data_IF_838517798167
#
_entry.id   IF_838517798167
#
_cell.length_a   1.000
_cell.length_b   1.000
_cell.length_c   1.000
_cell.angle_alpha   90.00
_cell.angle_beta   90.00
_cell.angle_gamma   90.00
#
_symmetry.space_group_name_H-M   'P 1'
#
loop_
_entity.id
_entity.type
_entity.pdbx_description
1 polymer ?
#
# COMPACT_ATOMS: atom_id res chain seq x y z
N UNK A 1 -3.91 -7.08 19.56
CA UNK A 1 -3.48 -6.08 20.45
C UNK A 1 -4.56 -5.17 19.93
N UNK A 2 -4.98 -5.43 18.88
CA UNK A 2 -5.90 -4.17 17.82
C UNK A 2 -7.42 -4.26 18.37
N UNK A 3 -7.65 -6.03 18.61
CA UNK A 3 -9.02 -6.31 18.67
C UNK A 3 -9.71 -6.00 20.15
N UNK A 4 -8.54 -5.68 21.31
CA UNK A 4 -9.17 -5.19 22.23
C UNK A 4 -9.47 -3.90 22.72
N UNK A 5 -9.18 -2.72 21.45
CA UNK A 5 -9.21 -1.20 21.89
C UNK A 5 -11.04 -0.87 21.37
N UNK A 6 -11.56 -2.16 20.80
CA UNK A 6 -12.77 -1.87 20.56
C UNK A 6 -13.80 -1.72 22.00
N UNK A 7 -12.98 -1.22 23.16
CA UNK A 7 -13.54 -0.84 24.62
C UNK A 7 -14.01 0.75 24.35
N UNK A 8 -15.20 0.66 25.48
CA UNK A 8 -15.46 1.94 26.34
C UNK A 8 -14.20 2.55 27.14
N UNK A 9 -13.35 1.65 27.60
CA UNK A 9 -12.42 1.72 28.56
C UNK A 9 -11.33 2.76 27.82
N UNK A 10 -11.10 1.48 26.87
CA UNK A 10 -9.46 2.25 25.98
C UNK A 10 -10.65 3.93 25.20
N UNK A 11 -11.58 3.83 25.10
CA UNK A 11 -12.05 5.18 24.50
C UNK A 11 -11.55 6.40 25.29
N UNK A 12 -12.59 6.16 26.97
CA UNK A 12 -12.89 7.04 28.27
C UNK A 12 -11.10 7.69 28.45
N UNK A 13 -9.92 6.21 28.24
CA UNK A 13 -8.41 6.52 28.14
C UNK A 13 -7.82 7.47 27.20
N UNK A 14 -8.04 6.93 25.95
CA UNK A 14 -7.54 8.25 24.77
C UNK A 14 -8.09 9.67 24.69
N UNK A 15 -9.41 9.96 25.53
CA UNK A 15 -10.28 10.91 25.87
C UNK A 15 -9.77 11.60 26.80
N UNK A 16 -9.31 11.07 27.75
CA UNK A 16 -8.67 11.74 29.12
C UNK A 16 -7.22 12.10 28.41
N UNK A 17 -6.17 11.56 28.06
CA UNK A 17 -4.89 11.77 27.49
C UNK A 17 -5.10 13.22 26.40
N UNK A 18 -6.25 12.95 25.44
CA UNK A 18 -6.48 14.12 25.04
C UNK A 18 -7.11 15.63 25.80
N UNK A 19 -7.79 15.12 27.01
CA UNK A 19 -8.18 16.80 27.80
C UNK A 19 -6.89 17.06 28.55
N UNK A 20 -6.15 16.03 29.04
CA UNK A 20 -4.74 16.64 29.68
C UNK A 20 -3.49 17.08 28.81
N UNK A 21 -3.92 16.81 27.38
CA UNK A 21 -2.83 17.56 26.44
C UNK A 21 -3.80 18.63 26.20
N UNK A 22 -4.92 18.87 26.21
CA UNK A 22 -5.46 19.99 25.93
C UNK A 22 -5.05 21.41 26.84
N UNK A 23 -5.83 20.63 28.35
CA UNK A 23 -5.15 21.77 29.39
C UNK A 23 -4.06 22.21 29.42
N UNK A 24 -2.70 21.27 28.91
CA UNK A 24 -1.22 21.61 28.81
C UNK A 24 -1.12 22.95 27.79
N UNK A 25 -1.51 22.57 26.69
CA UNK A 25 -1.61 23.51 25.91
C UNK A 25 -2.54 24.57 25.57
N UNK A 26 -3.24 24.71 26.55
CA UNK A 26 -4.45 25.66 26.11
C UNK A 26 -5.37 25.66 24.95
N UNK A 27 -5.90 24.10 24.44
CA UNK A 27 -6.81 24.17 23.88
C UNK A 27 -8.07 23.64 24.23
N UNK A 28 -9.19 24.79 23.88
CA UNK A 28 -10.38 24.34 24.14
C UNK A 28 -11.19 23.10 23.26
N UNK A 29 -11.15 22.23 24.21
CA UNK A 29 -12.09 20.71 23.20
C UNK A 29 -13.28 20.87 23.48
N UNK A 30 -14.44 22.08 23.93
CA UNK A 30 -16.08 22.07 23.66
C UNK A 30 -16.58 23.06 22.87
N UNK A 31 -15.88 23.07 21.62
CA UNK A 31 -15.92 23.73 20.46
C UNK A 31 -17.08 23.27 20.11
N UNK A 32 -18.21 23.78 19.60
CA UNK A 32 -19.31 24.04 19.08
C UNK A 32 -19.33 22.97 17.85
N UNK A 33 -19.50 21.94 17.29
CA UNK A 33 -19.46 21.44 15.93
C UNK A 33 -20.43 22.68 15.01
N UNK A 34 -19.87 23.25 13.99
CA UNK A 34 -20.64 23.91 12.90
C UNK A 34 -21.33 22.57 12.19
N UNK A 35 -22.58 23.10 12.06
CA UNK A 35 -23.67 22.34 11.58
C UNK A 35 -23.30 22.36 10.13
N UNK A 36 -22.31 21.19 9.83
CA UNK A 36 -22.38 21.14 8.36
C UNK A 36 -23.58 21.58 7.10
N UNK A 37 -23.41 22.19 6.06
CA UNK A 37 -24.38 22.34 5.21
C UNK A 37 -24.55 20.95 4.61
N UNK A 38 -25.87 20.51 4.47
CA UNK A 38 -26.19 19.19 3.69
C UNK A 38 -26.37 19.67 2.38
N UNK A 39 -25.50 18.67 1.77
CA UNK A 39 -25.53 18.59 0.48
C UNK A 39 -26.71 18.14 -0.52
N UNK A 40 -27.37 19.20 -1.14
CA UNK A 40 -28.92 18.28 -1.53
C UNK A 40 -28.55 17.61 -2.38
N UNK A 41 -28.70 16.17 -2.67
CA UNK A 41 -28.52 15.34 -3.17
C UNK A 41 -29.61 15.48 -4.86
N UNK A 42 -28.64 15.56 -5.93
CA UNK A 42 -29.09 16.13 -7.56
C UNK A 42 -30.50 14.99 -7.47
N UNK A 43 -31.31 15.42 -8.16
CA UNK A 43 -33.19 14.46 -8.34
C UNK A 43 -32.29 13.12 -8.83
N UNK A 44 -31.57 13.00 -10.24
CA UNK A 44 -31.55 12.21 -10.54
C UNK A 44 -30.81 10.84 -9.98
N UNK A 45 -30.47 11.02 -8.85
CA UNK A 45 -29.25 10.18 -7.77
C UNK A 45 -30.12 9.98 -6.87
N UNK A 46 -31.42 9.88 -6.54
CA UNK A 46 -32.23 10.19 -5.72
C UNK A 46 -32.55 8.19 -5.24
N UNK A 47 -32.27 7.55 -6.30
CA UNK A 47 -32.58 6.09 -6.23
C UNK A 47 -31.70 5.77 -6.06
N UNK A 48 -30.44 6.25 -6.13
CA UNK A 48 -29.20 5.59 -5.97
C UNK A 48 -28.33 5.79 -4.90
N UNK A 49 -27.88 4.43 -3.81
CA UNK A 49 -27.09 4.24 -3.22
C UNK A 49 -25.51 4.80 -3.18
N UNK A 50 -24.99 6.59 -3.03
CA UNK A 50 -24.02 7.31 -3.25
C UNK A 50 -23.10 6.84 -1.77
N UNK A 51 -21.77 6.38 -2.19
CA UNK A 51 -20.95 5.95 -0.87
C UNK A 51 -19.98 7.33 -1.35
N UNK A 52 -20.89 8.44 -0.98
CA UNK A 52 -20.35 9.98 -1.36
C UNK A 52 -18.85 10.59 -0.19
N UNK A 53 -18.47 9.55 0.76
CA UNK A 53 -18.52 9.93 2.09
C UNK A 53 -16.74 8.88 2.24
N UNK A 54 -15.55 9.93 2.81
CA UNK A 54 -14.24 9.51 3.27
C UNK A 54 -14.45 8.84 4.53
N UNK A 55 -13.66 8.12 5.42
CA UNK A 55 -13.99 7.79 6.60
C UNK A 55 -14.39 9.07 7.97
N UNK A 56 -15.51 8.48 8.75
CA UNK A 56 -15.61 9.40 9.61
C UNK A 56 -17.08 10.45 8.98
N UNK A 57 -17.51 10.22 7.64
CA UNK A 57 -18.80 11.15 6.79
C UNK A 57 -19.83 10.25 6.40
N UNK A 58 -20.04 9.02 6.95
CA UNK A 58 -20.85 8.09 6.85
C UNK A 58 -22.27 8.97 7.31
N UNK A 59 -23.01 9.80 6.29
CA UNK A 59 -24.38 9.87 7.02
C UNK A 59 -25.48 8.56 7.06
N UNK A 60 -25.28 8.22 8.25
CA UNK A 60 -26.30 7.25 8.28
C UNK A 60 -27.77 7.62 8.34
N UNK A 61 -28.32 7.86 7.43
CA UNK A 61 -29.33 8.46 7.37
C UNK A 61 -30.28 8.14 8.51
N UNK A 62 -30.95 9.47 9.40
CA UNK A 62 -32.16 9.62 10.01
C UNK A 62 -31.95 8.24 10.94
N UNK A 63 -31.46 8.86 12.26
CA UNK A 63 -31.77 8.62 13.69
C UNK A 63 -31.32 8.50 14.99
N UNK A 64 -29.96 8.73 14.74
CA UNK A 64 -28.93 9.02 16.00
C UNK A 64 -28.72 11.03 16.50
N UNK A 65 -29.71 11.56 17.21
CA UNK A 65 -29.46 12.09 18.09
C UNK A 65 -28.05 11.95 18.51
N UNK A 66 -27.22 12.55 18.47
CA UNK A 66 -26.33 11.97 19.48
C UNK A 66 -26.19 12.66 20.75
N UNK A 67 -26.21 12.29 21.82
CA UNK A 67 -26.12 12.96 23.11
C UNK A 67 -25.03 14.03 23.31
N UNK A 68 -23.47 13.68 23.00
CA UNK A 68 -22.61 14.55 23.29
C UNK A 68 -21.95 14.08 21.92
N UNK A 69 -21.16 15.23 21.61
CA UNK A 69 -19.77 15.16 20.81
C UNK A 69 -18.89 14.23 20.84
N UNK A 70 -18.45 13.57 21.92
CA UNK A 70 -17.50 12.05 22.35
C UNK A 70 -18.11 11.03 21.68
N UNK A 71 -19.91 11.06 21.95
CA UNK A 71 -20.36 9.47 21.13
C UNK A 71 -20.61 9.83 19.80
N UNK A 72 -20.44 10.84 19.48
CA UNK A 72 -20.53 10.75 17.67
C UNK A 72 -18.78 10.68 17.36
N UNK A 73 -18.18 11.16 17.75
CA UNK A 73 -16.46 10.82 17.43
C UNK A 73 -16.29 9.35 18.07
N UNK A 74 -16.80 8.85 19.03
CA UNK A 74 -16.47 7.48 19.43
C UNK A 74 -17.22 6.75 18.28
N UNK A 75 -18.28 6.43 17.75
CA UNK A 75 -19.21 6.05 16.95
C UNK A 75 -18.70 6.00 15.44
N UNK A 76 -18.91 7.32 14.89
CA UNK A 76 -18.40 7.51 13.65
C UNK A 76 -17.01 7.36 12.95
N UNK A 77 -15.96 7.95 14.02
CA UNK A 77 -14.43 7.69 13.75
C UNK A 77 -13.81 6.83 14.72
N UNK A 78 -13.77 6.90 15.85
CA UNK A 78 -13.35 6.03 16.41
C UNK A 78 -13.58 4.45 16.20
N UNK A 79 -14.25 3.61 16.45
CA UNK A 79 -15.07 2.69 16.10
C UNK A 79 -14.63 2.17 14.29
N UNK A 80 -15.46 2.95 13.48
CA UNK A 80 -15.23 2.85 12.51
C UNK A 80 -13.96 2.84 12.21
N UNK A 81 -12.57 3.34 12.48
CA UNK A 81 -11.26 3.28 12.06
C UNK A 81 -10.93 2.18 12.45
N UNK A 82 -11.76 1.38 13.43
CA UNK A 82 -10.71 0.20 14.50
C UNK A 82 -11.14 -1.30 13.46
N UNK A 83 -12.59 -1.09 13.26
CA UNK A 83 -12.85 -1.69 12.69
C UNK A 83 -12.36 -2.13 10.96
N UNK A 84 -12.20 -0.87 10.50
CA UNK A 84 -11.35 -0.73 9.28
C UNK A 84 -9.94 -1.60 9.59
N UNK A 85 -9.14 -1.11 10.19
CA UNK A 85 -7.88 -1.39 10.12
C UNK A 85 -7.77 -3.12 10.64
N UNK A 86 -9.29 -3.39 11.61
CA UNK A 86 -8.99 -4.75 11.41
C UNK A 86 -9.15 -5.65 10.13
N UNK A 87 -10.18 -5.19 9.51
CA UNK A 87 -10.70 -5.72 8.10
C UNK A 87 -9.65 -5.79 7.65
N UNK A 88 -8.68 -4.49 7.40
CA UNK A 88 -7.78 -4.53 6.71
C UNK A 88 -6.55 -5.41 6.58
N UNK A 89 -6.28 -5.57 8.45
CA UNK A 89 -5.66 -6.58 9.02
C UNK A 89 -5.66 -7.82 8.46
N UNK A 90 -6.93 -8.38 8.89
CA UNK A 90 -7.23 -9.56 8.65
C UNK A 90 -7.46 -10.04 7.37
N UNK A 91 -8.06 -8.91 5.99
CA UNK A 91 -7.87 -9.42 4.43
C UNK A 91 -5.75 -9.52 4.18
N UNK A 92 -4.86 -8.65 4.37
CA UNK A 92 -3.94 -8.69 4.46
C UNK A 92 -2.95 -10.14 4.89
N UNK A 93 -3.42 -10.28 6.54
CA UNK A 93 -2.35 -11.18 7.10
C UNK A 93 -3.46 -12.64 6.73
N UNK A 94 -4.50 -13.13 6.09
CA UNK A 94 -5.05 -14.19 5.70
C UNK A 94 -4.40 -15.14 6.04
N UNK A 95 -5.02 -16.60 6.14
CA UNK A 95 -4.21 -18.01 6.35
C UNK A 95 -3.56 -18.22 5.25
N UNK A 96 -4.19 -17.94 4.04
CA UNK A 96 -3.60 -18.14 2.60
C UNK A 96 -2.45 -16.83 2.50
N UNK A 97 -2.56 -15.95 2.53
CA UNK A 97 -1.27 -14.75 2.80
C UNK A 97 -0.44 -15.24 3.46
N UNK A 98 -0.32 -15.74 4.48
CA UNK A 98 0.46 -16.19 5.39
C UNK A 98 1.55 -17.13 5.05
N UNK A 99 0.90 -18.54 4.32
CA UNK A 99 1.43 -19.21 3.88
C UNK A 99 1.85 -18.72 2.70
N UNK A 100 1.54 -17.86 1.48
CA UNK A 100 2.10 -17.35 0.57
C UNK A 100 3.57 -16.72 1.12
N UNK A 101 3.05 -16.05 2.28
CA UNK A 101 4.47 -14.93 2.80
C UNK A 101 5.55 -16.54 3.63
N UNK A 102 5.31 -17.15 3.90
CA UNK A 102 5.78 -18.46 4.33
C UNK A 102 7.19 -19.01 2.80
N UNK A 103 6.25 -18.92 2.04
CA UNK A 103 6.56 -19.54 0.67
C UNK A 103 7.63 -18.67 0.38
N UNK A 104 7.38 -17.55 0.10
CA UNK A 104 8.88 -16.17 -0.26
C UNK A 104 9.73 -16.66 0.90
N UNK A 105 9.30 -16.70 2.15
CA UNK A 105 10.53 -16.81 2.70
C UNK A 105 11.38 -17.96 2.58
N UNK A 106 11.10 -18.87 2.08
CA UNK A 106 11.30 -20.43 1.94
C UNK A 106 12.45 -20.15 0.53
N UNK A 107 12.03 -19.03 -0.62
CA UNK A 107 12.69 -18.74 -1.47
C UNK A 107 14.37 -18.10 -0.61
N UNK A 108 14.33 -17.81 0.49
CA UNK A 108 15.78 -16.91 0.78
C UNK A 108 16.64 -18.20 1.45
N UNK A 109 17.81 -17.78 0.83
CA UNK A 109 18.84 -18.80 0.83
C UNK A 109 19.38 -18.68 2.59
N UNK A 110 19.30 -18.22 3.38
CA UNK A 110 19.35 -17.80 4.51
C UNK A 110 18.31 -18.64 5.69
N UNK A 111 17.47 -18.85 4.70
CA UNK A 111 15.97 -19.79 5.56
C UNK A 111 16.77 -21.28 5.93
N UNK A 112 15.90 -21.69 7.19
CA UNK A 112 16.23 -23.15 7.15
C UNK A 112 15.58 -23.65 6.18
N UNK A 113 14.41 -23.56 5.99
CA UNK A 113 13.55 -24.59 4.93
C UNK A 113 13.84 -23.78 3.45
N UNK A 114 15.32 -23.75 2.65
CA UNK A 114 15.69 -23.40 1.91
C UNK A 114 14.93 -24.39 1.01
N UNK A 115 13.94 -23.39 -0.43
CA UNK A 115 13.96 -24.12 -1.53
C UNK A 115 13.13 -25.75 -1.17
N UNK A 116 12.64 -25.66 0.06
CA UNK A 116 11.43 -26.61 0.30
C UNK A 116 10.30 -27.22 -0.34
N UNK A 117 10.01 -28.21 -0.92
CA UNK A 117 9.16 -28.48 -2.40
C UNK A 117 7.45 -28.24 -1.75
N UNK A 118 7.05 -28.27 -0.28
CA UNK A 118 6.09 -28.50 0.66
C UNK A 118 5.52 -27.13 0.79
N UNK A 119 6.79 -26.08 1.07
CA UNK A 119 6.88 -24.77 1.25
C UNK A 119 6.26 -23.82 0.73
N UNK A 120 6.93 -24.44 -0.80
CA UNK A 120 6.99 -23.48 -2.20
C UNK A 120 5.45 -23.82 -2.91
N UNK A 121 4.67 -24.90 -2.47
CA UNK A 121 3.11 -25.33 -3.44
C UNK A 121 2.41 -24.13 -3.26
N UNK A 122 2.36 -23.35 -2.25
CA UNK A 122 1.19 -22.02 -2.73
C UNK A 122 1.93 -21.02 -3.54
N UNK A 123 3.12 -20.81 -3.18
CA UNK A 123 3.79 -19.87 -4.76
C UNK A 123 3.75 -20.05 -5.69
N UNK A 124 3.85 -21.46 -6.18
CA UNK A 124 3.61 -22.21 -7.52
C UNK A 124 2.23 -22.42 -7.91
N UNK A 125 1.23 -22.60 -7.01
CA UNK A 125 -0.01 -22.23 -7.44
C UNK A 125 -0.36 -21.59 -7.77
N UNK A 126 -0.43 -20.02 -6.78
CA UNK A 126 -0.67 -18.94 -7.06
C UNK A 126 0.44 -17.96 -8.44
N UNK A 127 1.08 -18.52 -8.83
CA UNK A 127 2.17 -18.00 -9.95
C UNK A 127 1.78 -18.91 -11.23
N UNK A 128 0.80 -20.20 -11.43
CA UNK A 128 0.20 -20.70 -12.25
C UNK A 128 1.78 -22.19 -12.40
N UNK A 129 2.74 -21.96 -11.93
CA UNK A 129 3.62 -22.79 -11.83
C UNK A 129 3.24 -24.18 -11.62
N UNK A 130 3.48 -25.48 -12.61
CA UNK A 130 4.03 -26.79 -12.48
C UNK A 130 4.68 -27.05 -11.18
N UNK A 131 3.50 -27.90 -10.54
CA UNK A 131 4.84 -28.35 -8.97
C UNK A 131 5.63 -29.59 -9.73
N UNK A 132 4.86 -30.55 -10.24
CA UNK A 132 5.93 -31.65 -10.84
C UNK A 132 7.25 -31.12 -11.18
N UNK A 133 6.87 -30.29 -12.19
CA UNK A 133 8.32 -29.66 -12.49
C UNK A 133 8.59 -29.39 -11.79
N UNK A 134 8.65 -28.17 -10.94
CA UNK A 134 9.21 -27.61 -9.67
C UNK A 134 9.90 -28.52 -8.93
N UNK A 135 9.02 -29.70 -8.54
CA UNK A 135 9.65 -30.62 -7.30
C UNK A 135 10.97 -31.12 -8.22
N UNK A 136 11.07 -31.37 -9.83
CA UNK A 136 12.19 -31.98 -10.68
C UNK A 136 13.26 -31.18 -10.61
N UNK A 137 12.99 -29.94 -11.03
CA UNK A 137 14.16 -28.59 -10.97
C UNK A 137 14.70 -28.30 -9.83
N UNK A 138 14.03 -28.16 -8.59
CA UNK A 138 14.69 -28.30 -7.25
C UNK A 138 15.59 -28.94 -6.46
N UNK A 139 15.35 -30.39 -7.21
CA UNK A 139 16.28 -31.34 -6.43
C UNK A 139 17.70 -31.31 -7.44
N UNK A 140 17.43 -30.64 -8.56
CA UNK A 140 19.03 -29.97 -9.46
C UNK A 140 19.48 -28.74 -9.24
N UNK A 141 18.80 -27.88 -8.58
CA UNK A 141 19.31 -26.55 -8.36
C UNK A 141 19.90 -26.37 -7.14
N UNK A 142 19.27 -27.80 -5.93
CA UNK A 142 19.87 -27.25 -5.09
C UNK A 142 21.43 -28.38 -4.92
N UNK A 143 21.53 -29.28 -5.63
CA UNK A 143 22.76 -29.89 -6.35
C UNK A 143 23.95 -28.65 -6.66
N UNK A 144 23.69 -28.04 -8.32
CA UNK A 144 23.93 -26.65 -8.42
C UNK A 144 24.73 -25.98 -7.53
N UNK A 145 24.07 -25.43 -6.59
CA UNK A 145 24.31 -24.45 -5.69
C UNK A 145 25.11 -24.87 -4.55
N UNK A 146 25.21 -26.10 -4.55
CA UNK A 146 25.81 -27.35 -3.45
C UNK A 146 27.75 -27.41 -4.17
N UNK A 147 27.43 -27.21 -5.46
CA UNK A 147 28.62 -27.43 -6.09
C UNK A 147 29.29 -26.24 -6.23
N UNK A 148 28.68 -25.15 -6.72
CA UNK A 148 29.21 -23.73 -6.63
C UNK A 148 30.01 -23.06 -5.68
N UNK A 149 29.80 -23.44 -4.54
CA UNK A 149 30.50 -23.13 -3.25
C UNK A 149 30.18 -21.86 -2.81
N UNK A 150 29.77 -20.69 -3.43
CA UNK A 150 29.30 -19.65 -3.30
C UNK A 150 28.23 -19.01 -2.45
N UNK A 151 28.69 -18.24 -1.33
CA UNK A 151 27.85 -17.78 -0.19
C UNK A 151 26.51 -17.30 -0.99
N UNK A 152 25.65 -17.29 -1.31
CA UNK A 152 24.29 -16.49 -1.80
C UNK A 152 23.59 -15.49 -0.51
N UNK A 153 23.99 -14.95 -0.37
CA UNK A 153 23.38 -14.16 0.25
C UNK A 153 21.68 -13.75 0.35
N UNK A 154 21.38 -13.27 -0.88
CA UNK A 154 20.05 -12.69 -1.45
C UNK A 154 19.63 -13.41 -3.01
N UNK A 155 18.59 -13.16 -2.43
CA UNK A 155 17.43 -13.78 -4.01
C UNK A 155 18.00 -13.23 -5.24
N UNK A 156 18.14 -11.77 -5.29
CA UNK A 156 19.27 -11.78 -6.31
C UNK A 156 20.14 -12.26 -6.66
N UNK A 157 21.36 -12.51 -5.88
CA UNK A 157 22.40 -13.22 -6.54
C UNK A 157 21.95 -14.27 -6.83
N UNK A 158 21.15 -15.28 -6.22
CA UNK A 158 20.29 -16.68 -6.95
C UNK A 158 20.27 -16.56 -8.29
N UNK A 159 19.19 -15.42 -8.18
CA UNK A 159 18.87 -15.13 -9.72
C UNK A 159 19.83 -15.00 -10.98
N UNK A 160 20.81 -13.96 -10.48
CA UNK A 160 21.96 -13.77 -11.17
C UNK A 160 22.95 -15.08 -11.75
N UNK A 161 22.72 -15.97 -10.74
CA UNK A 161 23.70 -18.11 -11.35
C UNK A 161 22.96 -18.45 -11.81
N UNK A 162 21.46 -18.16 -11.37
CA UNK A 162 20.96 -18.96 -12.58
C UNK A 162 20.31 -18.44 -13.74
N UNK A 163 20.38 -17.13 -14.08
CA UNK A 163 20.30 -16.23 -15.38
C UNK A 163 21.34 -16.80 -16.54
N UNK A 164 22.37 -17.94 -16.42
CA UNK A 164 22.66 -18.24 -17.64
C UNK A 164 22.10 -19.70 -18.41
N UNK A 165 21.53 -20.26 -17.30
CA UNK A 165 20.97 -21.42 -17.03
C UNK A 165 19.61 -21.38 -17.18
N UNK A 166 18.92 -20.50 -17.50
CA UNK A 166 17.54 -20.11 -17.17
C UNK A 166 16.56 -21.25 -18.39
N UNK A 167 16.96 -21.26 -19.52
CA UNK A 167 16.15 -22.84 -20.14
C UNK A 167 16.56 -24.13 -19.75
N UNK A 168 16.85 -24.51 -18.91
CA UNK A 168 17.44 -25.85 -17.64
C UNK A 168 16.27 -25.49 -16.77
N UNK A 169 16.08 -24.55 -16.11
CA UNK A 169 15.08 -24.20 -15.11
C UNK A 169 14.33 -23.21 -15.04
N UNK A 170 12.94 -23.20 -15.86
CA UNK A 170 12.52 -22.19 -15.83
C UNK A 170 11.15 -21.77 -15.09
N UNK A 171 10.86 -23.31 -14.10
CA UNK A 171 9.93 -22.84 -13.28
C UNK A 171 10.83 -22.08 -12.02
N UNK A 172 11.60 -22.84 -11.97
CA UNK A 172 12.21 -22.35 -10.61
C UNK A 172 12.91 -20.85 -10.83
N UNK A 173 13.41 -20.66 -12.11
CA UNK A 173 13.14 -18.88 -12.70
C UNK A 173 12.34 -18.04 -12.04
N UNK A 174 10.80 -19.04 -13.13
CA UNK A 174 9.94 -17.85 -12.62
C UNK A 174 9.47 -17.83 -11.47
N UNK A 175 9.47 -18.81 -10.57
CA UNK A 175 9.22 -18.76 -9.12
C UNK A 175 10.03 -17.49 -8.37
N UNK A 176 11.15 -17.49 -8.85
CA UNK A 176 11.92 -16.71 -8.30
C UNK A 176 12.03 -14.83 -8.71
N UNK A 177 11.96 -15.06 -10.23
CA UNK A 177 10.94 -13.63 -10.27
C UNK A 177 10.39 -13.59 -9.57
N UNK A 178 9.13 -14.34 -9.58
CA UNK A 178 7.63 -14.17 -8.82
C UNK A 178 7.77 -13.18 -7.59
N UNK A 179 8.93 -13.96 -6.86
CA UNK A 179 9.06 -13.99 -5.19
C UNK A 179 9.69 -12.54 -5.33
N UNK A 180 10.37 -12.26 -6.22
CA UNK A 180 11.18 -10.85 -6.05
C UNK A 180 10.35 -10.24 -6.32
N UNK A 181 9.02 -9.85 -7.28
CA UNK A 181 8.16 -8.81 -8.06
C UNK A 181 6.86 -8.62 -7.10
N UNK A 182 6.58 -9.67 -5.65
CA UNK A 182 5.96 -9.51 -5.03
C UNK A 182 6.46 -8.42 -3.88
N UNK A 183 5.11 -8.01 -3.87
CA UNK A 183 5.25 -6.39 -2.97
C UNK A 183 4.93 -7.26 -1.37
N UNK A 184 5.82 -7.78 -1.00
CA UNK A 184 6.57 -8.06 0.44
C UNK A 184 6.03 -6.89 1.60
N UNK A 185 6.67 -5.67 1.37
CA UNK A 185 6.63 -4.58 2.10
C UNK A 185 5.74 -3.54 1.57
N UNK A 186 5.92 -2.63 2.18
CA UNK A 186 4.87 -0.46 1.91
C UNK A 186 6.30 0.16 1.61
N UNK A 187 7.72 -0.32 0.99
CA UNK A 187 8.18 0.75 1.01
C UNK A 187 8.25 1.16 -0.37
N UNK A 188 7.50 0.73 -1.51
CA UNK A 188 7.21 1.27 -2.85
C UNK A 188 6.30 2.85 -2.48
N UNK A 189 5.14 2.22 -1.24
CA UNK A 189 4.48 3.37 -1.08
C UNK A 189 5.01 4.31 -0.58
N UNK A 190 5.91 4.18 0.41
CA UNK A 190 6.69 4.85 1.22
C UNK A 190 7.76 5.85 0.61
N UNK A 191 7.69 5.73 -0.97
CA UNK A 191 8.57 6.71 -1.80
C UNK A 191 7.93 7.22 -2.95
N UNK A 192 6.53 6.37 -3.19
CA UNK A 192 5.54 7.45 -3.93
C UNK A 192 5.07 8.42 -2.84
N UNK A 193 4.48 7.87 -1.52
CA UNK A 193 4.24 9.36 -0.67
C UNK A 193 5.42 10.36 0.14
N UNK A 194 6.16 10.00 -0.21
CA UNK A 194 7.72 10.63 -0.32
C UNK A 194 7.99 12.16 -0.88
N UNK A 195 7.58 11.15 -2.35
CA UNK A 195 7.46 12.30 -3.60
C UNK A 195 6.82 13.44 -3.60
N UNK A 196 5.54 12.42 -3.42
CA UNK A 196 4.07 13.45 -3.36
C UNK A 196 4.11 14.51 -2.52
N UNK A 197 4.18 14.45 -1.06
CA UNK A 197 4.70 15.09 -0.38
C UNK A 197 5.97 16.36 -0.43
N UNK A 198 6.95 16.50 -1.46
CA UNK A 198 7.85 17.26 -2.10
C UNK A 198 6.83 17.80 -3.08
N UNK A 199 5.75 16.96 -3.87
CA UNK A 199 5.16 17.77 -5.25
C UNK A 199 3.99 18.40 -4.35
N UNK A 200 3.34 18.27 -3.62
CA UNK A 200 2.62 18.95 -2.45
C UNK A 200 3.28 20.27 -1.75
N UNK A 201 3.33 21.24 -2.07
CA UNK A 201 3.48 22.29 -1.27
C UNK A 201 2.77 23.00 -0.51
N UNK A 202 2.89 23.81 0.60
CA UNK A 202 1.99 24.97 0.97
C UNK A 202 0.95 25.90 -0.08
N UNK A 203 2.18 26.26 -1.21
CA UNK A 203 1.27 27.35 -2.09
C UNK A 203 0.71 26.16 -3.42
N UNK A 204 0.58 24.62 -3.48
CA UNK A 204 0.72 23.60 -4.63
C UNK A 204 -0.38 22.96 -4.00
N UNK A 205 -1.34 23.36 -3.38
CA UNK A 205 -2.02 21.91 -2.37
C UNK A 205 -3.05 21.44 -3.32
N UNK A 206 -3.62 22.32 -3.87
CA UNK A 206 -4.83 22.47 -4.92
C UNK A 206 -4.17 22.00 -6.60
N UNK A 207 -4.54 20.81 -6.72
CA UNK A 207 -3.99 20.37 -8.19
C UNK A 207 -4.63 18.93 -7.99
N UNK A 208 -5.53 18.90 -9.08
CA UNK A 208 -6.25 17.63 -10.02
C UNK A 208 -5.86 16.65 -9.42
N UNK A 209 -6.47 15.57 -9.26
CA UNK A 209 -5.82 14.19 -9.17
C UNK A 209 -5.25 13.50 -10.31
N UNK A 210 -5.46 13.34 -11.20
CA UNK A 210 -4.68 13.15 -12.67
C UNK A 210 -3.43 14.01 -12.86
N UNK A 211 -3.41 14.99 -12.58
CA UNK A 211 -2.38 15.59 -12.66
C UNK A 211 -0.87 15.72 -11.25
N UNK A 212 -1.94 15.29 -10.14
CA UNK A 212 -0.75 14.82 -8.87
C UNK A 212 -0.62 13.81 -9.45
N UNK A 213 -1.21 12.71 -9.68
CA UNK A 213 -0.53 10.78 -10.51
C UNK A 213 0.76 11.36 -11.53
N UNK A 214 0.24 11.93 -12.32
CA UNK A 214 1.20 11.87 -13.56
C UNK A 214 2.67 12.65 -12.91
N UNK A 215 2.13 13.82 -11.82
CA UNK A 215 3.94 14.09 -11.66
C UNK A 215 4.45 13.59 -10.48
N UNK A 216 3.77 12.57 -9.78
CA UNK A 216 4.48 11.65 -8.77
C UNK A 216 4.90 10.60 -9.40
N UNK A 217 4.74 9.66 -10.43
CA UNK A 217 5.04 9.06 -11.75
C UNK A 217 6.18 9.46 -12.46
N UNK A 218 6.24 10.58 -12.63
CA UNK A 218 7.36 11.71 -13.42
C UNK A 218 8.68 11.63 -11.67
N UNK A 219 8.18 11.92 -10.98
CA UNK A 219 8.87 12.06 -9.88
C UNK A 219 9.76 11.09 -9.37
N UNK A 220 9.25 9.75 -9.04
CA UNK A 220 9.19 8.31 -8.95
C UNK A 220 10.60 7.49 -9.85
N UNK A 221 9.91 7.72 -11.28
CA UNK A 221 10.64 7.55 -12.23
C UNK A 221 12.45 8.43 -12.78
N UNK A 222 12.32 9.26 -12.13
CA UNK A 222 13.78 10.59 -12.47
C UNK A 222 14.80 9.52 -12.70
N UNK A 223 14.68 8.54 -12.65
CA UNK A 223 16.09 7.80 -13.00
C UNK A 223 16.50 7.67 -14.45
N UNK A 224 15.30 7.95 -15.27
CA UNK A 224 15.42 8.42 -16.83
C UNK A 224 16.24 9.80 -17.18
N UNK A 225 17.61 9.91 -17.52
CA UNK A 225 18.02 11.48 -17.55
C UNK A 225 17.16 12.00 -18.95
N UNK A 226 16.21 13.01 -18.64
CA UNK A 226 14.99 13.24 -19.78
C UNK A 226 15.76 14.95 -20.10
N UNK A 227 16.17 15.15 -21.09
CA UNK A 227 16.65 16.40 -22.00
C UNK A 227 15.62 17.17 -21.78
N UNK A 228 15.73 18.48 -21.24
CA UNK A 228 14.52 19.39 -21.19
C UNK A 228 14.55 20.43 -22.04
N UNK A 229 15.73 20.77 -23.02
CA UNK A 229 15.93 21.04 -24.14
C UNK A 229 15.12 20.50 -24.99
N UNK A 230 15.23 19.12 -25.59
CA UNK A 230 14.60 18.61 -26.27
C UNK A 230 12.72 18.64 -26.53
N UNK A 231 12.62 18.47 -25.09
CA UNK A 231 11.59 18.40 -24.07
C UNK A 231 10.55 19.29 -24.49
N UNK A 232 11.41 20.90 -24.21
CA UNK A 232 10.71 22.49 -24.36
C UNK A 232 10.32 22.04 -25.99
N UNK A 233 11.05 21.83 -26.82
CA UNK A 233 11.29 22.04 -28.58
C UNK A 233 9.91 20.90 -29.46
N UNK A 234 9.56 19.72 -28.76
CA UNK A 234 8.61 19.21 -28.31
C UNK A 234 7.18 19.23 -28.20
N UNK A 235 7.17 20.51 -26.68
CA UNK A 235 6.29 20.71 -26.55
C UNK A 235 5.81 21.92 -27.13
N UNK A 236 6.83 22.78 -27.51
CA UNK A 236 6.58 24.20 -28.52
C UNK A 236 5.77 23.86 -29.78
N UNK A 237 6.37 22.75 -30.63
CA UNK A 237 6.11 22.16 -31.98
C UNK A 237 4.73 21.65 -31.64
N UNK A 238 4.14 21.06 -30.80
CA UNK A 238 2.58 20.49 -30.53
C UNK A 238 1.78 21.38 -29.85
N UNK A 239 2.35 22.25 -29.12
CA UNK A 239 1.42 23.96 -28.69
C UNK A 239 1.98 24.81 -29.06
N UNK A 240 1.41 25.04 -30.36
CA UNK A 240 1.48 26.40 -31.46
C UNK A 240 1.58 27.72 -30.27
N UNK A 241 0.25 27.84 -29.47
CA UNK A 241 -0.67 28.63 -28.73
C UNK A 241 -0.54 29.07 -27.25
N UNK A 242 0.38 28.31 -26.78
CA UNK A 242 0.86 28.16 -25.36
C UNK A 242 2.29 29.32 -24.84
N UNK A 243 1.82 30.57 -24.50
CA UNK A 243 2.83 31.69 -24.76
C UNK A 243 3.08 31.34 -22.62
N UNK A 244 4.47 30.71 -22.74
CA UNK A 244 5.55 30.55 -21.38
C UNK A 244 6.53 31.85 -21.79
N UNK A 245 5.71 32.95 -20.66
CA UNK A 245 6.73 33.86 -20.44
C UNK A 245 8.17 33.06 -19.50
N UNK A 246 9.30 32.64 -19.18
CA UNK A 246 9.86 32.59 -18.71
C UNK A 246 10.54 33.74 -18.45
N UNK A 247 10.42 34.49 -16.98
CA UNK A 247 10.86 35.39 -16.40
C UNK A 247 11.97 35.39 -15.53
#
# INVERSE_FOLDING_TARGET
QIKFMRNETTFKCLINDVADFGKKHNINLDQPTRLRRRASIPTRFKDSVIFTTTIGQRDRGDQQSFKSNEDKFRQELFYSLIDSILLELNDRFGDENILLLASVSAVHPKNQKFLDTEELKPLASHLTIDINQLDNELNVVKHFIREKRTTMNTIKDLLTELAPVNDAFPATTSLLRGALCLPVSSTTCERSFSRMKLIKTYCRNSTGDERLSDLTVLAVERTFNIDLEETVDIFSTNHQNSRILLR
#
